data_IF_231337613053
#
_entry.id   IF_231337613053
#
_cell.length_a   1.000
_cell.length_b   1.000
_cell.length_c   1.000
_cell.angle_alpha   90.00
_cell.angle_beta   90.00
_cell.angle_gamma   90.00
#
_symmetry.space_group_name_H-M   'P 1'
#
loop_
_entity.id
_entity.type
_entity.pdbx_description
1 polymer ?
#
# COMPACT_ATOMS: atom_id res chain seq x y z
N UNK A 1 -23.47 24.36 -6.64
CA UNK A 1 -22.98 24.60 -7.45
C UNK A 1 -21.61 25.22 -7.68
N UNK A 2 -20.79 26.12 -6.67
CA UNK A 2 -20.15 27.17 -6.89
C UNK A 2 -18.56 26.09 -6.56
N UNK A 3 -18.21 25.37 -5.79
CA UNK A 3 -17.63 23.87 -5.52
C UNK A 3 -17.76 23.55 -7.19
N UNK A 4 -18.66 22.74 -8.12
CA UNK A 4 -18.08 22.52 -9.67
C UNK A 4 -17.09 23.34 -10.33
N UNK A 5 -17.82 24.73 -10.47
CA UNK A 5 -17.44 25.81 -11.30
C UNK A 5 -16.29 26.12 -11.17
N UNK A 6 -15.86 26.13 -9.81
CA UNK A 6 -14.62 26.74 -9.28
C UNK A 6 -13.24 25.85 -8.90
N UNK A 7 -13.26 25.03 -8.44
CA UNK A 7 -12.87 23.90 -8.47
C UNK A 7 -12.24 22.64 -9.53
N UNK A 8 -13.24 22.20 -10.03
CA UNK A 8 -13.46 21.14 -11.08
C UNK A 8 -13.74 21.42 -12.37
N UNK A 9 -14.04 22.42 -12.40
CA UNK A 9 -13.95 23.08 -14.43
C UNK A 9 -12.29 23.04 -14.62
N UNK A 10 -11.35 23.57 -13.78
CA UNK A 10 -9.85 23.59 -14.18
C UNK A 10 -9.27 22.42 -14.19
N UNK A 11 -9.85 21.57 -13.92
CA UNK A 11 -9.05 20.32 -13.52
C UNK A 11 -9.48 19.39 -14.74
N UNK A 12 -11.27 19.39 -15.27
CA UNK A 12 -11.59 18.63 -16.38
C UNK A 12 -10.33 18.76 -17.48
N UNK A 13 -10.14 19.62 -18.03
CA UNK A 13 -9.35 20.64 -18.98
C UNK A 13 -8.48 19.88 -19.45
N UNK A 14 -7.73 19.40 -18.14
CA UNK A 14 -6.73 18.68 -18.12
C UNK A 14 -6.14 16.82 -18.25
N UNK A 15 -7.55 17.00 -18.23
CA UNK A 15 -8.24 15.22 -17.97
C UNK A 15 -9.67 14.24 -18.16
N UNK A 16 -9.39 14.07 -19.45
CA UNK A 16 -11.33 14.00 -19.97
C UNK A 16 -11.99 12.57 -18.84
N UNK A 17 -10.78 11.95 -18.37
CA UNK A 17 -11.50 10.92 -17.07
C UNK A 17 -12.10 11.29 -16.70
N UNK A 18 -11.18 12.86 -16.02
CA UNK A 18 -11.68 13.31 -14.36
C UNK A 18 -13.35 14.00 -14.77
N UNK A 19 -13.42 14.35 -16.09
CA UNK A 19 -14.58 14.43 -16.62
C UNK A 19 -15.77 14.17 -16.79
N UNK A 20 -15.61 12.60 -16.98
CA UNK A 20 -16.73 11.28 -16.77
C UNK A 20 -16.91 11.57 -15.73
N UNK A 21 -16.51 11.06 -14.49
CA UNK A 21 -16.59 10.76 -13.43
C UNK A 21 -17.28 12.33 -12.71
N UNK A 22 -16.78 13.47 -12.92
CA UNK A 22 -17.34 14.54 -12.70
C UNK A 22 -19.55 14.53 -13.35
N UNK A 23 -19.61 14.43 -14.19
CA UNK A 23 -20.61 13.79 -14.69
C UNK A 23 -21.26 12.98 -14.07
N UNK A 24 -20.46 11.61 -13.98
CA UNK A 24 -21.65 11.14 -13.22
C UNK A 24 -21.65 11.01 -11.87
N UNK A 25 -21.02 11.85 -10.65
CA UNK A 25 -21.29 12.38 -9.36
C UNK A 25 -22.38 13.55 -9.57
N UNK A 26 -22.67 14.29 -11.00
CA UNK A 26 -23.29 15.41 -11.10
C UNK A 26 -24.94 14.76 -11.25
N UNK A 27 -24.68 13.27 -12.07
CA UNK A 27 -26.06 12.92 -12.40
C UNK A 27 -26.78 12.35 -10.96
N UNK A 28 -25.95 12.16 -10.00
CA UNK A 28 -26.79 11.69 -9.02
C UNK A 28 -27.78 12.75 -8.39
N UNK A 29 -27.40 14.02 -8.18
CA UNK A 29 -28.25 15.23 -7.77
C UNK A 29 -29.48 15.58 -8.74
N UNK A 30 -29.45 14.70 -10.07
CA UNK A 30 -30.71 14.36 -11.01
C UNK A 30 -31.61 13.79 -10.68
N UNK A 31 -31.60 12.48 -9.79
CA UNK A 31 -32.49 11.81 -9.35
C UNK A 31 -33.02 12.20 -7.54
N UNK A 32 -34.60 12.00 -7.65
CA UNK A 32 -34.88 12.07 -6.54
C UNK A 32 -34.62 11.10 -5.60
N UNK A 33 -34.16 9.65 -5.83
CA UNK A 33 -33.73 9.06 -5.01
C UNK A 33 -32.01 8.51 -5.86
N UNK A 34 -31.41 9.23 -5.09
CA UNK A 34 -29.65 8.81 -5.56
C UNK A 34 -29.68 7.38 -6.05
N UNK A 35 -30.20 6.12 -5.10
CA UNK A 35 -29.70 5.09 -5.26
C UNK A 35 -30.27 4.21 -6.00
N UNK A 36 -31.13 5.31 -6.82
CA UNK A 36 -31.91 4.46 -8.33
C UNK A 36 -31.40 5.34 -10.04
N UNK A 37 -30.05 5.50 -9.49
CA UNK A 37 -29.12 6.19 -10.58
C UNK A 37 -28.62 4.62 -10.86
N UNK A 38 -27.91 4.80 -12.29
CA UNK A 38 -26.82 3.33 -12.90
C UNK A 38 -25.32 4.13 -11.82
N UNK A 39 -25.68 4.85 -10.99
CA UNK A 39 -23.97 5.18 -10.46
C UNK A 39 -24.11 5.31 -8.90
N UNK A 40 -25.08 4.79 -8.69
CA UNK A 40 -25.59 3.91 -7.23
C UNK A 40 -24.19 3.75 -6.57
N UNK A 41 -23.82 2.85 -7.34
CA UNK A 41 -21.97 2.32 -6.83
C UNK A 41 -20.84 3.26 -6.40
N UNK A 42 -20.93 4.48 -6.83
CA UNK A 42 -20.65 5.76 -6.23
C UNK A 42 -20.81 6.23 -4.90
N UNK A 43 -22.09 5.94 -4.41
CA UNK A 43 -22.34 5.89 -3.27
C UNK A 43 -22.00 5.12 -1.70
N UNK A 44 -21.68 3.75 -2.64
CA UNK A 44 -21.13 2.79 -1.47
C UNK A 44 -20.45 2.88 -0.78
N UNK A 45 -20.30 2.43 0.43
CA UNK A 45 -18.99 2.73 1.73
C UNK A 45 -17.83 1.52 0.63
N UNK A 46 -17.93 0.94 0.05
CA UNK A 46 -16.87 -0.13 -0.64
C UNK A 46 -16.01 1.06 -1.16
N UNK A 47 -16.45 2.16 -2.08
CA UNK A 47 -15.45 3.03 -2.62
C UNK A 47 -14.52 4.19 -1.27
N UNK A 48 -15.32 4.36 -0.12
CA UNK A 48 -14.15 4.47 0.69
C UNK A 48 -13.37 4.22 0.86
N UNK A 49 -13.67 2.71 1.35
CA UNK A 49 -12.67 1.91 1.86
C UNK A 49 -11.38 1.87 0.35
N UNK A 50 -11.50 1.32 -0.83
CA UNK A 50 -11.01 1.47 -2.05
C UNK A 50 -10.05 2.73 -2.34
N UNK A 51 -10.46 4.29 -1.34
CA UNK A 51 -10.06 5.35 -1.78
C UNK A 51 -8.88 5.25 -0.69
N UNK A 52 -9.52 5.11 0.63
CA UNK A 52 -8.49 4.92 2.24
C UNK A 52 -7.32 4.02 1.73
N UNK A 53 -7.13 2.67 0.61
CA UNK A 53 -6.64 2.34 0.72
C UNK A 53 -5.68 2.51 -0.27
N UNK A 54 -6.19 3.10 -1.54
CA UNK A 54 -4.88 3.83 -2.60
C UNK A 54 -4.59 5.15 -1.81
N UNK A 55 -5.23 6.09 -0.77
CA UNK A 55 -4.42 6.83 -0.41
C UNK A 55 -3.63 6.72 0.60
N UNK A 56 -3.63 5.36 1.33
CA UNK A 56 -2.40 4.76 2.23
C UNK A 56 -1.52 4.07 1.29
N UNK A 57 -1.67 3.43 0.31
CA UNK A 57 -0.14 3.44 -0.78
C UNK A 57 0.55 4.44 -1.05
N UNK A 58 -0.25 5.37 -1.56
CA UNK A 58 0.06 6.68 -2.35
C UNK A 58 1.30 7.33 -0.93
N UNK A 59 -0.02 7.46 0.03
CA UNK A 59 0.88 8.04 1.35
C UNK A 59 1.96 8.00 1.77
N UNK A 60 1.61 5.83 1.73
CA UNK A 60 3.34 5.40 2.11
C UNK A 60 4.44 5.53 0.94
N UNK A 61 4.19 5.93 -0.45
CA UNK A 61 4.84 6.24 -0.98
C UNK A 61 5.41 7.15 -0.98
N UNK A 62 4.89 8.23 -1.10
CA UNK A 62 5.09 9.72 -0.81
C UNK A 62 6.28 9.81 0.50
N UNK A 63 6.25 8.96 1.03
CA UNK A 63 7.02 8.69 2.53
C UNK A 63 8.36 8.02 2.40
N UNK A 64 8.64 7.62 1.26
CA UNK A 64 9.77 6.95 0.72
C UNK A 64 9.62 5.39 1.45
N UNK A 65 8.79 5.15 2.39
CA UNK A 65 8.86 3.78 3.11
C UNK A 65 8.92 2.58 2.14
N UNK A 66 9.76 2.40 1.37
CA UNK A 66 9.51 1.34 0.86
C UNK A 66 8.29 -0.29 1.61
N UNK A 67 7.74 -0.65 0.92
CA UNK A 67 6.13 -1.25 1.28
C UNK A 67 6.99 -2.55 2.14
N UNK A 68 8.19 -3.17 1.72
CA UNK A 68 8.55 -4.15 3.12
C UNK A 68 9.15 -3.35 3.91
N UNK A 69 9.01 -3.67 5.21
CA UNK A 69 9.72 -3.16 6.78
C UNK A 69 10.68 -3.73 6.47
N UNK A 70 11.76 -2.68 6.68
CA UNK A 70 13.04 -2.74 6.80
C UNK A 70 13.32 -3.79 7.97
N UNK A 71 13.05 -4.02 9.04
CA UNK A 71 12.69 -6.06 9.41
C UNK A 71 12.92 -6.49 8.48
N UNK A 72 12.10 -7.12 7.47
CA UNK A 72 11.70 -8.42 6.63
C UNK A 72 13.31 -7.62 5.63
N UNK A 73 13.75 -6.91 5.57
CA UNK A 73 15.29 -6.94 4.72
C UNK A 73 16.08 -6.89 5.70
N UNK A 74 16.45 -7.07 5.86
CA UNK A 74 17.67 -7.01 7.21
C UNK A 74 17.28 -8.73 7.74
N UNK A 75 16.17 -9.08 8.18
CA UNK A 75 15.99 -10.65 8.14
C UNK A 75 16.69 -11.49 7.40
N UNK A 76 16.16 -11.16 5.73
CA UNK A 76 16.63 -11.66 4.82
C UNK A 76 18.11 -12.07 4.48
N UNK A 77 18.72 -10.78 4.42
CA UNK A 77 20.57 -10.38 4.78
C UNK A 77 21.09 -11.51 5.75
N UNK A 78 20.28 -11.21 6.99
CA UNK A 78 20.63 -11.96 8.12
C UNK A 78 20.77 -13.39 7.53
N UNK A 79 20.11 -14.09 7.15
CA UNK A 79 19.70 -15.67 6.63
C UNK A 79 20.66 -15.96 5.62
N UNK A 80 20.29 -15.07 4.35
CA UNK A 80 21.36 -15.16 3.63
C UNK A 80 23.16 -15.32 3.61
N UNK A 81 23.41 -14.27 4.49
CA UNK A 81 25.10 -14.47 5.47
C UNK A 81 25.06 -15.44 5.90
N UNK A 82 24.30 -16.09 6.94
CA UNK A 82 24.46 -17.48 7.71
C UNK A 82 24.39 -18.54 6.29
N UNK A 83 23.83 -18.64 4.97
CA UNK A 83 23.82 -19.63 4.49
C UNK A 83 25.39 -19.85 3.66
N UNK A 84 25.77 -18.43 3.05
CA UNK A 84 26.95 -18.27 2.53
C UNK A 84 28.13 -18.98 3.70
N UNK A 85 27.96 -18.27 4.68
CA UNK A 85 29.23 -18.20 6.07
C UNK A 85 29.07 -20.38 6.31
N UNK A 86 28.07 -21.02 5.97
CA UNK A 86 27.54 -22.45 6.53
C UNK A 86 28.73 -22.93 4.63
N UNK A 87 28.55 -22.39 3.84
CA UNK A 87 29.21 -23.05 2.50
C UNK A 87 30.29 -22.48 2.62
N UNK A 88 30.86 -21.71 3.30
CA UNK A 88 32.26 -22.04 3.56
C UNK A 88 32.71 -22.34 4.68
N UNK A 89 31.87 -22.98 5.30
CA UNK A 89 32.22 -24.12 6.38
C UNK A 89 33.10 -22.93 7.83
N UNK A 90 32.94 -22.10 7.96
CA UNK A 90 32.96 -21.31 9.04
C UNK A 90 32.00 -21.49 10.09
N UNK A 91 32.45 -21.14 11.68
CA UNK A 91 32.12 -21.98 12.19
C UNK A 91 31.30 -19.78 12.83
N UNK A 92 30.18 -19.90 12.98
CA UNK A 92 29.53 -19.10 13.37
C UNK A 92 28.09 -18.63 14.29
N UNK A 93 27.45 -17.84 14.85
CA UNK A 93 26.35 -17.89 15.67
C UNK A 93 25.17 -17.94 14.94
N UNK A 94 24.35 -19.04 14.57
CA UNK A 94 23.43 -19.17 13.87
C UNK A 94 22.42 -18.25 14.90
N UNK A 95 21.61 -17.44 14.04
CA UNK A 95 20.55 -17.27 14.63
C UNK A 95 19.20 -18.33 14.46
N UNK A 96 19.14 -19.35 15.52
CA UNK A 96 17.72 -20.12 15.22
C UNK A 96 16.73 -19.52 15.82
N UNK A 97 16.16 -18.96 16.88
CA UNK A 97 15.04 -18.27 16.80
C UNK A 97 14.95 -16.57 16.16
N UNK A 98 14.38 -16.51 15.62
CA UNK A 98 13.83 -15.30 14.97
C UNK A 98 13.16 -14.53 16.01
N UNK A 99 12.28 -15.30 16.19
CA UNK A 99 11.08 -14.21 17.36
C UNK A 99 11.55 -13.79 18.98
N UNK A 100 13.20 -14.78 19.46
CA UNK A 100 13.32 -14.74 20.57
C UNK A 100 14.80 -13.73 20.41
N UNK A 101 15.47 -13.75 19.40
CA UNK A 101 17.13 -13.74 18.91
C UNK A 101 18.08 -13.98 19.71
N UNK A 102 17.80 -15.22 19.78
CA UNK A 102 18.82 -16.14 20.53
C UNK A 102 19.14 -16.66 19.29
N UNK A 103 21.34 -16.63 19.88
CA UNK A 103 22.20 -17.35 18.67
C UNK A 103 22.61 -18.23 19.60
N UNK A 104 22.44 -19.15 18.55
CA UNK A 104 23.17 -21.04 18.99
C UNK A 104 24.63 -20.49 18.53
N UNK A 105 26.29 -20.71 18.91
CA UNK A 105 26.81 -21.00 18.84
C UNK A 105 26.70 -22.16 18.34
N UNK A 106 27.49 -22.51 17.01
CA UNK A 106 27.92 -23.98 16.25
C UNK A 106 28.77 -24.44 16.73
N UNK A 107 28.25 -24.82 18.36
CA UNK A 107 29.95 -25.76 19.33
C UNK A 107 30.45 -26.60 18.29
N UNK A 108 32.04 -26.77 18.05
CA UNK A 108 32.97 -27.65 17.67
C UNK A 108 32.96 -28.69 18.83
N UNK A 109 32.66 -29.56 18.98
CA UNK A 109 32.89 -30.85 19.67
C UNK A 109 34.12 -31.59 18.84
N UNK A 110 34.76 -31.64 19.48
CA UNK A 110 36.29 -32.72 19.24
C UNK A 110 35.28 -34.46 18.92
#
# INVERSE_FOLDING_TARGET
MEFAQTELSARGEENPAFLEELEQTLALLAFDDPTTSPYADLLESSQRLKLVSELNSALLASQDQETTSRLSVLMKLVLWTQEQLQKKGLVFPKLANISSGKLESSSTTQ
#
